data_IF_790755625772
#
_entry.id   IF_790755625772
#
_cell.length_a   1.000
_cell.length_b   1.000
_cell.length_c   1.000
_cell.angle_alpha   90.00
_cell.angle_beta   90.00
_cell.angle_gamma   90.00
#
_symmetry.space_group_name_H-M   'P 1'
#
loop_
_entity.id
_entity.type
_entity.pdbx_description
1 polymer ?
#
# COMPACT_ATOMS: atom_id res chain seq x y z
N UNK A 1 -63.11 -29.64 11.22
CA UNK A 1 -63.45 -27.60 11.27
C UNK A 1 -63.16 -27.65 12.90
N UNK A 2 -62.10 -26.66 12.82
CA UNK A 2 -61.64 -25.92 14.16
C UNK A 2 -61.15 -25.04 13.46
N UNK A 3 -61.03 -23.67 13.07
CA UNK A 3 -60.28 -22.53 12.44
C UNK A 3 -59.80 -22.18 14.19
N UNK A 4 -58.54 -21.26 13.89
CA UNK A 4 -58.15 -20.71 15.08
C UNK A 4 -56.72 -19.72 14.73
N UNK A 5 -57.63 -18.52 14.01
CA UNK A 5 -57.16 -17.39 14.58
C UNK A 5 -55.29 -17.30 15.00
N UNK A 6 -54.84 -16.25 13.61
CA UNK A 6 -54.15 -15.35 13.66
C UNK A 6 -53.34 -14.80 14.63
N UNK A 7 -51.81 -14.47 14.49
CA UNK A 7 -50.91 -14.28 15.33
C UNK A 7 -50.10 -13.32 14.22
N UNK A 8 -50.33 -11.94 13.55
CA UNK A 8 -49.17 -11.54 12.78
C UNK A 8 -48.28 -11.25 13.56
N UNK A 9 -47.04 -11.44 13.80
CA UNK A 9 -45.96 -10.70 14.78
C UNK A 9 -45.19 -9.73 13.41
N UNK A 10 -45.68 -8.33 13.06
CA UNK A 10 -44.43 -7.57 12.25
C UNK A 10 -42.89 -7.54 12.72
N UNK A 11 -42.31 -7.94 11.99
CA UNK A 11 -40.91 -8.24 12.33
C UNK A 11 -40.19 -6.97 11.33
N UNK A 12 -39.88 -5.63 11.68
CA UNK A 12 -39.56 -4.75 11.61
C UNK A 12 -37.93 -5.23 11.14
N UNK A 13 -37.46 -5.30 10.23
CA UNK A 13 -36.04 -5.61 9.96
C UNK A 13 -35.51 -4.20 9.36
N UNK A 14 -35.12 -3.48 10.44
CA UNK A 14 -34.16 -2.44 10.88
C UNK A 14 -33.42 -2.84 9.33
N UNK A 15 -33.60 -2.06 8.18
CA UNK A 15 -32.23 -1.67 7.34
C UNK A 15 -31.07 -0.99 8.62
N UNK A 16 -30.06 -1.37 8.55
CA UNK A 16 -28.99 -0.58 9.24
C UNK A 16 -28.18 -0.39 8.05
N UNK A 17 -28.38 1.06 7.73
CA UNK A 17 -27.50 0.96 6.73
C UNK A 17 -25.96 1.60 7.54
N UNK A 18 -25.30 0.63 7.42
CA UNK A 18 -23.93 0.28 7.72
C UNK A 18 -23.40 1.45 6.65
N UNK A 19 -23.25 2.84 7.01
CA UNK A 19 -22.01 3.71 6.35
C UNK A 19 -20.52 2.63 6.65
N UNK A 20 -20.16 1.68 5.81
CA UNK A 20 -18.69 1.79 5.89
C UNK A 20 -18.02 2.66 5.54
N UNK A 21 -17.88 3.67 6.95
CA UNK A 21 -16.66 4.55 6.65
C UNK A 21 -15.65 3.80 5.60
N UNK A 22 -15.15 4.18 4.76
CA UNK A 22 -14.26 4.06 3.42
C UNK A 22 -12.99 5.12 4.08
N UNK A 23 -12.46 4.10 4.95
CA UNK A 23 -11.35 4.94 5.44
C UNK A 23 -10.23 5.25 4.52
N UNK A 24 -9.51 6.74 3.92
CA UNK A 24 -9.08 7.07 2.91
C UNK A 24 -7.56 5.82 3.38
N UNK A 25 -7.25 5.08 2.02
CA UNK A 25 -6.32 4.19 2.43
C UNK A 25 -5.26 5.42 2.68
N UNK A 26 -4.15 4.91 2.93
CA UNK A 26 -2.82 6.09 3.29
C UNK A 26 -1.78 5.70 2.37
N UNK A 27 -1.70 6.50 1.78
CA UNK A 27 -0.80 6.79 0.29
C UNK A 27 0.64 7.08 1.05
N UNK A 28 1.22 5.96 0.81
CA UNK A 28 2.70 6.44 1.46
C UNK A 28 3.94 7.17 0.20
N UNK A 29 3.36 7.02 -1.29
CA UNK A 29 4.09 7.21 -2.40
C UNK A 29 3.52 7.18 -3.51
N UNK A 30 3.46 8.07 -4.39
CA UNK A 30 2.96 7.92 -5.85
C UNK A 30 4.14 8.58 -6.56
N UNK A 31 3.73 7.33 -7.86
CA UNK A 31 4.98 7.44 -9.03
C UNK A 31 4.09 8.48 -10.25
N UNK A 32 4.65 8.58 -11.23
CA UNK A 32 4.47 9.37 -12.40
C UNK A 32 4.66 8.51 -13.14
N UNK A 33 3.99 8.19 -14.26
CA UNK A 33 4.57 7.26 -15.42
C UNK A 33 3.64 7.93 -17.12
N UNK A 34 4.37 7.86 -17.92
CA UNK A 34 4.01 8.22 -19.04
C UNK A 34 4.14 7.12 -19.97
N UNK A 35 3.62 7.15 -20.63
CA UNK A 35 3.59 6.06 -22.00
C UNK A 35 3.86 6.35 -23.22
N UNK A 36 4.49 5.62 -24.14
CA UNK A 36 4.90 6.39 -25.85
C UNK A 36 3.30 6.34 -25.92
N UNK A 37 3.58 7.28 -27.27
CA UNK A 37 2.03 7.51 -28.13
C UNK A 37 1.58 6.51 -28.77
N UNK A 38 2.56 5.30 -29.29
CA UNK A 38 2.10 4.42 -29.92
C UNK A 38 1.15 3.02 -29.44
N UNK A 39 1.29 3.11 -27.60
CA UNK A 39 0.94 2.38 -26.64
C UNK A 39 -0.88 2.47 -26.63
N UNK A 40 -1.37 1.22 -26.88
CA UNK A 40 -2.65 1.30 -26.11
C UNK A 40 -2.99 1.63 -24.90
N UNK A 41 -2.65 1.82 -24.03
CA UNK A 41 -2.69 2.53 -22.48
C UNK A 41 -2.49 3.85 -23.02
N UNK A 42 -2.01 4.22 -23.75
CA UNK A 42 -2.28 5.99 -24.57
C UNK A 42 -2.88 6.50 -24.79
N UNK A 43 -3.76 5.76 -25.61
CA UNK A 43 -4.97 5.84 -25.91
C UNK A 43 -5.90 6.19 -25.21
N UNK A 44 -6.17 4.68 -24.11
CA UNK A 44 -6.90 4.46 -23.02
C UNK A 44 -6.78 5.72 -22.02
N UNK A 45 -5.58 6.17 -21.77
CA UNK A 45 -5.80 7.70 -21.02
C UNK A 45 -6.07 8.31 -21.66
N UNK A 46 -6.34 8.89 -22.61
CA UNK A 46 -6.50 9.90 -23.79
C UNK A 46 -8.49 10.11 -23.23
N UNK A 47 -8.81 8.86 -23.71
CA UNK A 47 -10.44 8.69 -23.33
C UNK A 47 -10.56 8.69 -22.09
N UNK A 48 -9.87 8.45 -21.15
CA UNK A 48 -10.47 8.48 -19.66
C UNK A 48 -10.35 10.10 -19.01
N UNK A 49 -9.16 10.80 -19.71
CA UNK A 49 -9.24 12.20 -19.83
C UNK A 49 -10.61 12.75 -19.69
N UNK A 50 -11.22 12.24 -20.92
CA UNK A 50 -12.46 13.12 -21.64
C UNK A 50 -13.64 12.13 -20.82
N UNK A 51 -13.91 11.01 -20.92
CA UNK A 51 -14.86 10.17 -20.32
C UNK A 51 -14.32 8.86 -19.35
N UNK A 52 -15.22 9.51 -18.20
CA UNK A 52 -14.92 8.41 -17.25
C UNK A 52 -14.83 6.76 -16.80
N UNK A 53 -15.86 6.14 -18.25
CA UNK A 53 -15.76 5.20 -18.68
C UNK A 53 -15.00 4.09 -18.68
N UNK A 54 -13.83 4.82 -19.36
CA UNK A 54 -12.30 4.54 -19.06
C UNK A 54 -11.12 4.27 -18.08
N UNK A 55 -12.19 4.50 -17.02
CA UNK A 55 -11.27 4.38 -15.48
C UNK A 55 -11.20 2.89 -15.04
N UNK A 56 -12.30 2.25 -15.58
CA UNK A 56 -11.82 0.77 -15.21
C UNK A 56 -11.12 0.12 -15.64
N UNK A 57 -10.90 0.19 -16.91
CA UNK A 57 -9.66 -0.42 -17.70
C UNK A 57 -8.23 0.28 -17.14
N UNK A 58 -8.34 1.66 -16.86
CA UNK A 58 -6.99 2.03 -15.93
C UNK A 58 -7.09 1.00 -14.82
N UNK A 59 -8.10 0.88 -14.01
CA UNK A 59 -7.68 -0.02 -12.77
C UNK A 59 -7.21 -1.16 -12.95
N UNK A 60 -7.94 -1.64 -14.29
CA UNK A 60 -7.58 -3.14 -14.29
C UNK A 60 -6.01 -3.49 -14.62
N UNK A 61 -5.57 -2.28 -15.97
CA UNK A 61 -4.08 -1.89 -16.41
C UNK A 61 -3.08 -2.09 -14.69
N UNK A 62 -3.27 -0.75 -13.99
CA UNK A 62 -2.36 -0.58 -12.74
C UNK A 62 -2.84 -2.11 -11.58
N UNK A 63 -3.88 -2.65 -11.78
CA UNK A 63 -3.66 -4.07 -10.68
C UNK A 63 -2.93 -5.14 -12.09
N UNK A 64 -2.91 -4.91 -12.76
CA UNK A 64 -2.10 -5.98 -13.90
C UNK A 64 -0.40 -5.80 -13.25
N UNK A 65 -0.21 -4.61 -13.35
CA UNK A 65 1.29 -4.08 -13.39
C UNK A 65 1.51 -4.15 -12.30
N UNK A 66 0.54 -4.30 -10.78
CA UNK A 66 0.92 -4.43 -9.60
C UNK A 66 1.25 -6.32 -9.63
N UNK A 67 0.41 -6.68 -9.94
CA UNK A 67 0.69 -8.12 -10.24
C UNK A 67 2.47 -8.59 -10.57
N UNK A 68 2.60 -7.96 -12.03
CA UNK A 68 3.58 -8.17 -12.76
C UNK A 68 4.70 -7.31 -11.84
N UNK A 69 4.70 -6.65 -11.14
CA UNK A 69 5.88 -6.06 -10.38
C UNK A 69 6.08 -6.34 -9.16
N UNK A 70 5.13 -7.47 -8.52
CA UNK A 70 4.95 -7.88 -7.28
C UNK A 70 4.95 -6.71 -5.67
N UNK A 71 4.52 -5.98 -6.42
CA UNK A 71 4.58 -4.89 -5.10
C UNK A 71 2.56 -3.83 -5.40
N UNK A 72 1.52 -3.82 -4.93
CA UNK A 72 0.67 -3.23 -4.54
C UNK A 72 0.15 -2.04 -4.80
N UNK A 73 0.11 -1.77 -6.53
CA UNK A 73 -0.25 -0.15 -6.76
C UNK A 73 -1.42 0.00 -6.82
N UNK A 74 -2.09 1.23 -6.83
CA UNK A 74 -3.42 1.79 -7.35
C UNK A 74 -3.37 2.75 -7.80
N UNK A 75 -4.13 2.87 -8.85
CA UNK A 75 -4.29 4.33 -9.75
C UNK A 75 -5.03 5.21 -8.86
N UNK A 76 -3.98 6.00 -8.89
CA UNK A 76 -4.65 7.70 -8.12
C UNK A 76 -5.69 8.45 -9.11
N UNK A 77 -4.79 9.03 -10.09
CA UNK A 77 -5.41 10.02 -11.29
C UNK A 77 -4.84 10.13 -12.31
N UNK A 78 -5.32 10.71 -13.40
CA UNK A 78 -4.51 10.82 -14.69
C UNK A 78 -4.04 12.69 -14.65
N UNK A 79 -3.15 13.04 -15.17
CA UNK A 79 -2.58 14.26 -15.86
C UNK A 79 -3.07 14.73 -17.12
N UNK A 80 -3.17 16.22 -17.24
CA UNK A 80 -2.96 16.73 -18.73
C UNK A 80 -2.12 16.22 -19.59
N UNK A 81 -1.01 15.92 -19.16
CA UNK A 81 0.23 15.51 -19.71
C UNK A 81 -0.28 13.92 -20.29
N UNK A 82 -1.18 13.24 -20.34
CA UNK A 82 -1.23 11.78 -20.39
C UNK A 82 -0.47 10.60 -19.80
N UNK A 83 -0.13 11.19 -18.73
CA UNK A 83 0.50 10.58 -17.40
C UNK A 83 -0.61 9.87 -16.43
N UNK A 84 -0.17 8.88 -16.15
CA UNK A 84 -0.74 8.31 -14.90
C UNK A 84 -0.06 8.30 -13.85
N UNK A 85 -0.85 8.85 -12.82
CA UNK A 85 -0.55 8.84 -11.09
C UNK A 85 -0.60 7.69 -10.29
N UNK A 86 0.23 6.95 -10.61
CA UNK A 86 0.38 5.63 -9.54
C UNK A 86 0.64 5.45 -8.10
N UNK A 87 -0.32 5.17 -7.18
CA UNK A 87 0.10 5.52 -5.65
C UNK A 87 0.29 4.05 -5.29
N UNK A 88 1.15 3.86 -4.38
CA UNK A 88 1.76 2.68 -3.55
C UNK A 88 0.96 3.01 -1.75
N UNK A 89 0.04 2.20 -1.84
CA UNK A 89 -0.84 2.14 -0.55
C UNK A 89 0.07 1.41 0.73
N UNK A 90 0.39 2.13 1.77
CA UNK A 90 1.02 2.00 2.66
C UNK A 90 0.59 0.67 3.58
N UNK A 91 -0.83 0.51 3.55
CA UNK A 91 -1.43 -0.33 4.53
C UNK A 91 -1.19 -1.79 3.56
N UNK A 92 -1.53 -1.89 2.84
CA UNK A 92 -1.04 -3.43 1.50
C UNK A 92 0.20 -3.31 1.70
N UNK A 93 1.19 -2.59 1.60
CA UNK A 93 2.48 -2.61 1.46
C UNK A 93 2.99 -3.26 2.89
N UNK A 94 2.41 -3.03 4.27
CA UNK A 94 2.68 -3.74 5.23
C UNK A 94 1.95 -4.92 5.51
N UNK A 95 0.54 -5.43 4.97
CA UNK A 95 -0.06 -6.39 4.93
C UNK A 95 0.97 -7.60 4.35
N UNK A 96 1.57 -7.19 3.12
CA UNK A 96 2.62 -8.13 2.05
C UNK A 96 3.19 -8.64 3.12
N UNK A 97 4.15 -7.16 3.81
CA UNK A 97 5.62 -7.67 4.62
C UNK A 97 5.24 -9.16 6.12
N UNK A 98 4.34 -8.28 6.17
CA UNK A 98 3.75 -8.98 7.43
C UNK A 98 2.79 -10.32 7.25
N UNK A 99 2.19 -10.58 5.80
CA UNK A 99 2.45 -12.03 5.35
C UNK A 99 3.33 -12.33 4.98
N UNK A 100 4.74 -12.05 4.44
CA UNK A 100 5.63 -12.94 4.36
C UNK A 100 6.44 -13.08 5.56
N UNK A 101 6.76 -12.01 6.41
CA UNK A 101 7.27 -12.38 7.99
C UNK A 101 6.67 -13.63 8.19
N UNK A 102 5.65 -13.92 8.60
CA UNK A 102 4.46 -14.52 9.46
C UNK A 102 4.88 -16.28 8.75
N UNK A 103 5.44 -16.34 7.73
CA UNK A 103 5.31 -17.56 6.97
C UNK A 103 7.11 -17.87 6.42
N UNK A 104 7.88 -17.08 7.49
CA UNK A 104 9.27 -17.12 7.69
C UNK A 104 9.79 -18.09 8.38
N UNK A 105 10.61 -18.79 8.21
CA UNK A 105 11.65 -19.54 8.88
C UNK A 105 12.23 -18.58 10.02
N UNK A 106 11.57 -19.17 11.56
CA UNK A 106 12.83 -18.42 12.26
C UNK A 106 11.91 -17.06 13.29
N UNK A 107 10.46 -16.79 12.64
CA UNK A 107 9.45 -15.82 13.40
C UNK A 107 8.60 -16.35 13.82
N UNK A 108 8.65 -15.40 15.62
CA UNK A 108 7.76 -16.57 16.24
C UNK A 108 6.36 -15.49 16.34
N UNK A 109 6.39 -14.26 16.14
CA UNK A 109 5.21 -13.23 16.02
C UNK A 109 5.67 -12.17 15.44
N UNK A 110 4.75 -11.66 15.29
CA UNK A 110 4.52 -10.31 14.01
C UNK A 110 3.35 -9.27 14.80
N UNK A 111 3.77 -8.33 15.28
CA UNK A 111 2.77 -6.86 15.59
C UNK A 111 2.77 -5.70 14.55
N UNK A 112 1.68 -5.46 13.89
CA UNK A 112 1.89 -4.28 13.30
C UNK A 112 1.65 -2.90 14.43
N UNK A 113 2.62 -2.01 15.11
CA UNK A 113 2.48 -1.02 15.74
C UNK A 113 2.26 -0.32 14.80
N UNK A 114 0.78 0.78 14.73
CA UNK A 114 0.76 1.95 13.84
C UNK A 114 1.32 2.97 14.78
N UNK A 115 1.94 3.96 14.16
CA UNK A 115 2.64 5.38 14.82
C UNK A 115 1.59 5.62 15.26
N UNK A 116 1.82 6.71 16.54
CA UNK A 116 0.77 7.32 17.45
C UNK A 116 0.97 8.75 16.54
N UNK A 117 -0.13 9.79 16.96
CA UNK A 117 -0.42 10.60 16.52
C UNK A 117 1.00 11.90 16.27
N UNK A 118 1.99 11.25 17.18
CA UNK A 118 2.69 12.41 17.72
C UNK A 118 4.48 12.06 16.69
N UNK A 119 4.25 10.64 15.98
CA UNK A 119 5.28 10.07 14.87
C UNK A 119 5.68 11.22 13.58
N UNK A 120 4.61 12.15 13.59
CA UNK A 120 4.80 13.09 12.23
C UNK A 120 3.51 13.12 11.12
N UNK A 121 4.05 13.36 10.28
CA UNK A 121 2.72 13.65 9.24
C UNK A 121 2.27 12.17 8.69
N UNK A 122 2.72 11.41 8.43
CA UNK A 122 2.37 10.25 7.71
C UNK A 122 2.90 8.69 8.73
N UNK A 123 1.94 8.44 9.20
CA UNK A 123 1.53 7.05 9.68
C UNK A 123 2.12 6.36 8.97
N UNK A 124 3.42 5.86 8.95
CA UNK A 124 3.31 4.51 8.20
C UNK A 124 3.75 3.73 9.02
N UNK A 125 2.99 2.58 9.32
CA UNK A 125 3.26 1.64 10.50
C UNK A 125 4.60 0.94 10.63
N UNK A 126 4.88 0.96 11.98
CA UNK A 126 6.08 0.02 11.81
C UNK A 126 5.61 -1.55 12.63
N UNK A 127 6.86 -2.71 11.96
CA UNK A 127 5.92 -3.88 12.60
C UNK A 127 7.26 -4.52 13.01
N UNK A 128 6.83 -4.78 14.79
CA UNK A 128 7.55 -5.47 15.61
C UNK A 128 7.32 -6.47 15.35
N UNK A 129 8.50 -7.88 15.06
CA UNK A 129 8.84 -8.94 15.12
C UNK A 129 10.02 -9.59 16.25
N UNK A 130 8.98 -10.73 16.91
CA UNK A 130 9.42 -11.61 17.23
C UNK A 130 10.39 -13.01 16.87
N UNK A 131 11.92 -12.74 16.59
CA UNK A 131 12.53 -14.00 16.26
C UNK A 131 13.40 -14.95 16.84
N UNK A 132 13.45 -15.94 16.56
CA UNK A 132 14.13 -17.36 17.45
C UNK A 132 15.47 -16.92 17.64
N UNK A 133 15.37 -17.16 18.78
CA UNK A 133 16.73 -17.05 19.64
C UNK A 133 18.42 -17.26 18.98
N UNK A 134 18.53 -18.07 17.72
CA UNK A 134 19.53 -18.87 16.78
C UNK A 134 19.41 -17.95 15.23
N UNK A 135 18.87 -16.92 15.50
CA UNK A 135 18.39 -15.66 14.31
C UNK A 135 18.91 -14.62 15.23
N UNK A 136 19.39 -14.72 16.59
CA UNK A 136 19.65 -13.55 17.11
C UNK A 136 21.14 -12.89 17.36
N UNK A 137 21.62 -13.48 16.30
CA UNK A 137 23.14 -13.46 16.72
C UNK A 137 23.69 -11.76 16.23
N UNK A 138 24.35 -11.39 17.46
CA UNK A 138 24.69 -10.01 17.25
C UNK A 138 25.62 -9.78 16.13
N UNK A 139 26.23 -10.11 15.62
CA UNK A 139 27.50 -10.08 14.60
C UNK A 139 26.20 -9.99 13.77
N UNK A 140 24.93 -10.58 13.04
CA UNK A 140 24.32 -10.18 11.74
C UNK A 140 23.84 -8.68 11.78
N UNK A 141 24.23 -8.32 10.56
CA UNK A 141 23.42 -7.23 10.66
C UNK A 141 21.79 -7.17 10.51
N UNK A 142 21.30 -6.19 11.28
CA UNK A 142 19.87 -6.09 11.33
C UNK A 142 19.21 -6.18 9.84
N UNK A 143 19.24 -5.10 8.74
CA UNK A 143 19.00 -5.13 7.83
C UNK A 143 19.38 -6.13 6.67
N UNK A 144 20.42 -6.67 7.16
CA UNK A 144 20.76 -8.19 6.41
C UNK A 144 19.51 -9.48 6.77
N UNK A 145 19.05 -8.79 8.20
CA UNK A 145 18.52 -10.18 8.70
C UNK A 145 16.77 -10.25 8.22
N UNK A 146 16.29 -8.42 8.55
CA UNK A 146 14.66 -8.53 7.87
C UNK A 146 14.92 -8.80 6.33
N UNK A 147 15.84 -8.44 5.65
CA UNK A 147 16.30 -8.07 4.09
C UNK A 147 15.60 -9.51 4.20
N UNK A 148 16.19 -10.59 4.56
CA UNK A 148 16.26 -11.96 4.16
C UNK A 148 14.62 -12.53 4.89
N UNK A 149 14.24 -12.47 5.64
CA UNK A 149 13.05 -12.24 6.56
C UNK A 149 11.90 -12.50 5.40
N UNK A 150 12.05 -10.72 5.03
CA UNK A 150 11.02 -10.50 4.23
C UNK A 150 10.86 -10.26 2.41
N UNK A 151 12.25 -11.22 2.33
CA UNK A 151 12.83 -11.42 0.63
C UNK A 151 12.79 -10.19 0.26
N UNK A 152 13.60 -8.89 0.33
CA UNK A 152 13.83 -7.13 0.18
C UNK A 152 13.95 -7.17 -1.33
N UNK A 153 14.17 -7.97 -1.95
CA UNK A 153 14.06 -7.52 -3.58
C UNK A 153 13.13 -6.68 -4.10
N UNK A 154 11.40 -7.63 -3.47
CA UNK A 154 10.51 -6.70 -3.51
C UNK A 154 9.72 -5.94 -2.41
N UNK A 155 10.46 -5.97 -1.75
CA UNK A 155 9.77 -5.06 -0.31
C UNK A 155 11.25 -5.11 0.35
N UNK A 156 11.78 -3.24 0.11
CA UNK A 156 13.20 -3.02 1.08
C UNK A 156 12.70 -2.77 2.19
N UNK A 157 13.27 -3.18 2.95
CA UNK A 157 12.88 -2.21 4.25
C UNK A 157 14.32 -2.03 5.13
N UNK A 158 14.21 -1.22 6.39
CA UNK A 158 15.39 -0.67 7.54
C UNK A 158 14.46 -1.33 9.02
N UNK A 159 15.71 -1.86 9.53
CA UNK A 159 15.70 -2.87 10.69
C UNK A 159 16.11 -2.14 11.79
N UNK A 160 15.86 -2.06 12.80
CA UNK A 160 16.34 -1.73 13.86
C UNK A 160 16.04 -3.26 15.31
N UNK A 161 17.58 -3.86 15.45
CA UNK A 161 17.71 -4.89 16.66
C UNK A 161 17.30 -4.45 18.02
N UNK A 162 16.03 -4.79 18.71
CA UNK A 162 15.65 -4.67 19.92
C UNK A 162 15.70 -6.07 21.12
N UNK A 163 16.34 -5.91 22.52
CA UNK A 163 16.16 -6.40 22.93
C UNK A 163 14.98 -7.47 23.21
N UNK A 164 15.62 -8.61 23.80
CA UNK A 164 14.83 -9.95 23.91
C UNK A 164 14.37 -10.63 22.63
N UNK A 165 15.27 -10.67 21.56
CA UNK A 165 15.24 -11.33 20.30
C UNK A 165 14.27 -10.56 19.56
N UNK A 166 14.11 -9.01 19.48
CA UNK A 166 12.78 -8.72 18.72
C UNK A 166 13.67 -7.64 17.70
N UNK A 167 13.15 -7.34 16.55
CA UNK A 167 13.49 -6.66 15.52
C UNK A 167 12.20 -5.76 15.17
N UNK A 168 12.49 -4.46 14.59
CA UNK A 168 11.77 -3.85 14.54
C UNK A 168 12.20 -2.91 13.72
N UNK A 169 10.43 -3.51 12.27
CA UNK A 169 10.90 -3.49 11.12
C UNK A 169 10.02 -2.07 10.64
N UNK A 170 10.55 -1.88 9.36
CA UNK A 170 9.62 -0.08 8.94
C UNK A 170 9.97 -0.51 7.36
N UNK A 171 9.23 -0.41 6.63
CA UNK A 171 8.71 -0.56 4.69
C UNK A 171 9.88 0.47 4.77
N UNK A 172 10.73 0.48 3.70
CA UNK A 172 11.43 1.83 2.72
C UNK A 172 11.02 2.25 1.81
N UNK A 173 9.95 3.27 1.88
CA UNK A 173 9.56 3.36 0.73
C UNK A 173 9.99 4.31 -0.84
N UNK A 174 11.29 4.90 0.35
CA UNK A 174 11.95 5.95 -0.54
C UNK A 174 12.79 4.61 -1.60
N UNK A 175 13.14 3.51 -0.92
CA UNK A 175 14.23 2.64 -2.38
C UNK A 175 13.15 1.92 -2.93
N UNK A 176 11.79 1.39 -2.21
CA UNK A 176 10.89 0.84 -3.12
C UNK A 176 10.18 1.87 -4.42
N UNK A 177 10.55 3.08 -4.40
CA UNK A 177 10.22 3.90 -5.18
C UNK A 177 11.09 3.90 -6.16
N UNK A 178 12.02 4.28 -5.59
CA UNK A 178 13.62 4.41 -6.59
C UNK A 178 14.02 3.15 -7.64
N UNK A 179 13.34 1.65 -6.87
CA UNK A 179 13.44 0.54 -7.53
C UNK A 179 12.66 0.40 -8.18
N UNK A 180 10.88 0.89 -7.98
CA UNK A 180 9.71 0.82 -8.73
C UNK A 180 10.35 1.73 -10.05
N UNK A 181 10.06 2.94 -10.03
CA UNK A 181 10.68 3.67 -11.17
C UNK A 181 11.83 3.15 -12.24
N UNK A 182 12.64 3.19 -11.66
CA UNK A 182 14.17 2.24 -12.10
C UNK A 182 13.24 0.97 -13.30
N UNK A 183 12.51 0.25 -12.78
CA UNK A 183 11.48 -0.89 -13.68
C UNK A 183 10.87 -0.61 -14.49
N UNK A 184 9.81 0.76 -13.83
CA UNK A 184 8.59 0.86 -14.92
C UNK A 184 9.68 1.83 -16.36
N UNK A 185 10.70 2.40 -15.98
CA UNK A 185 11.19 3.67 -16.97
C UNK A 185 11.84 2.02 -18.07
N UNK A 186 12.78 1.16 -17.35
CA UNK A 186 13.30 0.24 -18.38
C UNK A 186 12.43 -0.64 -18.83
N UNK A 187 10.85 -0.32 -18.86
CA UNK A 187 9.33 -1.39 -19.34
C UNK A 187 9.79 -0.97 -20.91
N UNK A 188 9.24 -1.47 -21.61
CA UNK A 188 8.82 -1.33 -23.23
C UNK A 188 7.20 -0.73 -23.26
N UNK A 189 7.32 0.39 -24.26
CA UNK A 189 6.26 0.99 -24.20
C UNK A 189 6.21 2.82 -23.11
N UNK A 190 7.17 2.53 -22.12
CA UNK A 190 7.08 3.70 -21.15
C UNK A 190 8.20 4.41 -21.79
N UNK A 191 8.13 5.98 -22.00
CA UNK A 191 8.99 7.04 -22.27
C UNK A 191 9.39 7.76 -21.31
N UNK A 192 8.48 7.55 -19.80
CA UNK A 192 9.53 7.69 -18.79
C UNK A 192 8.61 7.37 -17.14
N UNK A 193 8.98 6.97 -16.02
CA UNK A 193 8.87 7.12 -14.74
C UNK A 193 9.40 8.15 -13.80
N UNK A 194 8.93 8.67 -12.89
CA UNK A 194 10.09 9.43 -11.91
C UNK A 194 8.73 9.62 -10.40
N UNK A 195 9.70 9.69 -9.61
CA UNK A 195 8.57 10.02 -8.12
C UNK A 195 7.70 10.89 -8.65
N UNK A 196 6.44 10.85 -7.43
CA UNK A 196 5.78 12.43 -7.28
C UNK A 196 5.66 12.60 -5.69
N UNK A 197 6.97 13.59 -5.71
CA UNK A 197 6.85 14.31 -4.69
C UNK A 197 5.97 15.13 -3.92
N UNK A 198 4.65 14.87 -3.94
CA UNK A 198 3.69 15.60 -3.47
C UNK A 198 4.26 16.54 -2.44
N UNK A 199 4.10 17.70 -1.84
CA UNK A 199 4.74 18.24 -0.88
C UNK A 199 3.28 18.69 -0.64
N UNK A 200 3.29 17.88 0.50
CA UNK A 200 2.11 17.81 1.12
C UNK A 200 2.10 19.22 2.50
N UNK A 201 1.12 20.38 2.20
CA UNK A 201 0.98 21.68 3.31
C UNK A 201 0.90 21.09 4.63
N UNK A 202 1.63 21.46 5.04
CA UNK A 202 1.77 20.91 6.97
C UNK A 202 0.44 21.74 7.61
N UNK A 203 -0.84 21.13 7.48
CA UNK A 203 -1.87 22.62 8.29
C UNK A 203 -1.58 21.82 9.77
N UNK A 204 -0.91 22.67 9.95
CA UNK A 204 -0.50 23.40 11.69
C UNK A 204 -1.72 23.06 12.41
N UNK A 205 -2.82 22.37 12.89
CA UNK A 205 -3.74 22.78 13.83
C UNK A 205 -3.35 23.77 15.27
N UNK A 206 -3.91 24.99 15.12
CA UNK A 206 -3.58 25.71 16.61
C UNK A 206 -3.01 27.21 15.64
N UNK A 207 -4.38 28.00 15.12
CA UNK A 207 -4.42 29.11 14.96
C UNK A 207 -6.28 29.75 14.60
N UNK A 208 -6.88 29.43 15.83
CA UNK A 208 -7.97 29.64 16.50
C UNK A 208 -7.74 31.20 16.63
N UNK A 209 -8.49 32.23 15.85
CA UNK A 209 -8.06 33.52 16.80
C UNK A 209 -9.36 34.03 17.97
#
# INVERSE_FOLDING_TARGET
MKLMILIILGLSLVLGCGHAEQRSETVAAEIIVKFAAQEEISDTIVKALNDSSAETTINDFVADLSRELGVPLTYSRLTSGREIIIAIPAERVIQEIVGRLENSDGVSDVVVERATQDDGPVNIGRILVTIAPSENDPGVDADALGARLVGAEDYPVACDRLPDNRLLIRPDFERLVATLVTRLAGRPGVEYAQPNYVVRHYNRPGHER
#
